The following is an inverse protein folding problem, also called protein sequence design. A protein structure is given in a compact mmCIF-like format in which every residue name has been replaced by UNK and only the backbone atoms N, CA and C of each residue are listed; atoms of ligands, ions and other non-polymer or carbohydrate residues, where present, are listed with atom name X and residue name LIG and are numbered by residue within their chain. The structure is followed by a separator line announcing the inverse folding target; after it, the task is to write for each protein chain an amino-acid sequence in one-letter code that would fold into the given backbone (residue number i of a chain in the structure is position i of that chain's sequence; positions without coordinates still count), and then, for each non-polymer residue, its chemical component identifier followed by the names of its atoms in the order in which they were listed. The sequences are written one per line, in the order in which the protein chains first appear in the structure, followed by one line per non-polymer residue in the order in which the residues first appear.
data_IF_999946940576
#
_entry.id   IF_999946940576
#
_cell.length_a   1.000
_cell.length_b   1.000
_cell.length_c   1.000
_cell.angle_alpha   90.00
_cell.angle_beta   90.00
_cell.angle_gamma   90.00
#
_symmetry.space_group_name_H-M   'P 1'
#
loop_
_entity.id
_entity.type
_entity.pdbx_description
1 polymer ?
#
# COMPACT_ATOMS: atom_id res chain seq x y z
N UNK A 1 -11.42 -20.19 33.62
CA UNK A 1 -10.23 -20.80 33.07
C UNK A 1 -11.03 -20.52 31.46
N UNK A 2 -10.03 -19.79 30.83
CA UNK A 2 -10.22 -19.35 29.51
C UNK A 2 -10.50 -20.99 28.50
N UNK A 3 -11.43 -21.02 27.34
CA UNK A 3 -11.73 -21.64 26.70
C UNK A 3 -9.99 -21.83 26.06
N UNK A 4 -9.72 -22.78 25.61
CA UNK A 4 -9.21 -23.64 24.35
C UNK A 4 -9.27 -23.14 22.92
N UNK A 5 -9.36 -22.29 22.90
CA UNK A 5 -9.72 -21.54 21.80
C UNK A 5 -9.10 -22.41 20.52
N UNK A 6 -9.31 -23.14 19.58
CA UNK A 6 -8.66 -24.62 18.68
C UNK A 6 -9.08 -23.77 17.39
N UNK A 7 -7.47 -23.58 16.84
CA UNK A 7 -7.99 -23.34 15.56
C UNK A 7 -8.46 -24.10 14.40
N UNK A 8 -9.45 -23.24 13.85
CA UNK A 8 -10.22 -24.09 12.37
C UNK A 8 -9.43 -24.17 11.30
N UNK A 9 -9.97 -24.24 10.39
CA UNK A 9 -9.49 -24.09 9.00
C UNK A 9 -10.49 -23.16 8.37
N UNK A 10 -9.75 -21.94 7.98
CA UNK A 10 -10.64 -21.20 7.07
C UNK A 10 -10.96 -21.16 5.58
N UNK A 11 -12.25 -21.23 5.88
CA UNK A 11 -13.20 -21.58 4.55
C UNK A 11 -12.54 -21.41 3.21
N UNK A 12 -13.14 -22.31 2.17
CA UNK A 12 -12.23 -21.55 0.90
C UNK A 12 -13.07 -20.42 0.42
N UNK A 13 -14.38 -19.93 0.51
CA UNK A 13 -14.98 -19.11 0.23
C UNK A 13 -14.13 -17.82 0.67
N UNK A 14 -14.33 -17.82 2.30
CA UNK A 14 -13.45 -16.68 2.81
C UNK A 14 -12.24 -16.14 2.65
N UNK A 15 -11.33 -17.45 1.98
CA UNK A 15 -9.78 -17.25 1.21
C UNK A 15 -9.97 -16.68 -0.06
N UNK A 16 -11.26 -16.77 -0.81
CA UNK A 16 -10.88 -15.98 -2.18
C UNK A 16 -11.81 -14.69 -2.01
N UNK A 17 -12.33 -14.55 -0.82
CA UNK A 17 -13.16 -12.99 -0.96
C UNK A 17 -12.21 -12.34 -0.37
N UNK A 18 -10.99 -12.69 0.68
CA UNK A 18 -9.66 -12.19 0.97
C UNK A 18 -8.81 -11.96 -0.55
N UNK A 19 -8.32 -12.87 -0.81
CA UNK A 19 -7.89 -13.00 -2.78
C UNK A 19 -8.14 -11.58 -2.99
N UNK A 20 -9.80 -12.06 -3.44
CA UNK A 20 -10.28 -10.75 -4.58
C UNK A 20 -9.82 -9.35 -3.38
N UNK A 21 -10.16 -8.84 -2.57
CA UNK A 21 -10.15 -7.81 -1.75
C UNK A 21 -8.71 -7.17 -1.85
N UNK A 22 -7.75 -8.24 -1.77
CA UNK A 22 -6.26 -8.01 -1.58
C UNK A 22 -5.92 -8.01 -3.49
N UNK A 23 -6.74 -8.06 -4.18
CA UNK A 23 -5.99 -7.56 -5.65
C UNK A 23 -5.27 -9.28 -6.16
N UNK A 24 -5.12 -10.29 -5.77
CA UNK A 24 -4.33 -11.56 -5.62
C UNK A 24 -3.15 -10.66 -5.34
N UNK A 25 -2.74 -10.01 -4.36
CA UNK A 25 -1.55 -9.46 -4.31
C UNK A 25 -0.92 -9.27 -2.49
N UNK A 26 0.45 -9.52 -2.36
CA UNK A 26 0.78 -10.18 -1.47
C UNK A 26 0.70 -8.09 -0.58
N UNK A 27 -0.27 -8.06 0.22
CA UNK A 27 -0.35 -6.89 1.41
C UNK A 27 1.42 -6.05 1.93
N UNK A 28 2.55 -7.57 2.38
CA UNK A 28 2.97 -6.65 2.31
C UNK A 28 4.83 -6.53 1.80
N UNK A 29 4.90 -6.97 0.41
CA UNK A 29 5.75 -6.63 -0.79
C UNK A 29 5.31 -6.15 -1.90
N UNK A 30 3.93 -6.37 -2.00
CA UNK A 30 3.56 -6.26 -3.09
C UNK A 30 3.82 -7.42 -4.41
N UNK A 31 4.31 -8.28 -4.26
CA UNK A 31 4.27 -9.25 -5.10
C UNK A 31 2.62 -9.99 -5.47
N UNK A 32 2.55 -10.33 -6.67
CA UNK A 32 1.31 -11.27 -7.21
C UNK A 32 1.87 -11.88 -8.29
N UNK A 33 1.30 -13.04 -8.40
CA UNK A 33 1.61 -13.92 -9.31
C UNK A 33 1.49 -13.50 -10.89
N UNK A 34 1.19 -12.40 -11.05
CA UNK A 34 1.18 -11.18 -12.22
C UNK A 34 3.15 -10.96 -12.32
N UNK A 35 3.63 -10.13 -11.34
CA UNK A 35 4.76 -9.65 -11.11
C UNK A 35 5.73 -10.48 -10.96
N UNK A 36 5.44 -11.76 -10.43
CA UNK A 36 6.31 -13.04 -9.84
C UNK A 36 5.79 -14.21 -10.52
N UNK A 37 5.57 -14.94 -11.41
CA UNK A 37 5.45 -16.70 -11.87
C UNK A 37 5.82 -17.45 -11.24
N UNK A 38 4.87 -18.25 -10.74
CA UNK A 38 5.14 -19.34 -9.64
C UNK A 38 5.00 -18.80 -8.56
N UNK A 39 4.89 -17.44 -7.82
CA UNK A 39 4.46 -17.28 -6.58
C UNK A 39 3.26 -17.82 -5.72
N UNK A 40 3.40 -18.01 -4.92
CA UNK A 40 2.44 -19.19 -3.78
C UNK A 40 2.17 -17.69 -2.70
N UNK A 41 0.42 -17.75 -2.48
CA UNK A 41 -0.30 -16.71 -2.15
C UNK A 41 -0.98 -17.59 -1.14
N UNK A 42 -0.76 -17.07 0.56
CA UNK A 42 -1.54 -17.53 1.74
C UNK A 42 -2.46 -16.82 2.13
N UNK A 43 -3.09 -17.10 2.78
CA UNK A 43 -4.00 -15.66 3.72
C UNK A 43 -3.39 -15.96 5.20
N UNK A 44 -3.25 -14.84 5.93
CA UNK A 44 -2.45 -14.78 7.10
C UNK A 44 -3.09 -13.58 7.82
N UNK A 45 -2.98 -14.17 9.10
CA UNK A 45 -3.92 -13.41 9.95
C UNK A 45 -2.77 -12.20 10.07
N UNK A 46 -3.81 -11.06 10.40
CA UNK A 46 -3.21 -9.76 10.72
C UNK A 46 -2.76 -9.90 11.96
N UNK A 47 -3.35 -10.26 13.05
CA UNK A 47 -3.18 -10.49 14.77
C UNK A 47 -3.16 -11.80 14.81
N UNK A 48 -2.53 -12.57 14.95
CA UNK A 48 -1.45 -13.90 15.45
C UNK A 48 -3.03 -14.23 15.74
N UNK A 49 -3.21 -15.60 15.30
CA UNK A 49 -4.16 -17.05 16.33
C UNK A 49 -4.09 -16.86 17.73
N UNK A 50 -2.97 -16.98 17.93
CA UNK A 50 -2.18 -17.05 19.45
C UNK A 50 -2.25 -15.57 20.00
N UNK A 51 -2.20 -15.08 19.74
CA UNK A 51 -2.41 -13.31 20.77
C UNK A 51 -4.23 -13.11 20.68
N UNK A 52 -4.95 -13.67 19.97
CA UNK A 52 -6.75 -13.78 19.59
C UNK A 52 -6.99 -12.95 18.89
N UNK A 53 -6.28 -13.27 17.68
CA UNK A 53 -6.74 -13.14 16.33
C UNK A 53 -8.22 -13.80 15.91
N UNK A 54 -8.75 -13.05 15.52
CA UNK A 54 -10.47 -13.77 14.68
C UNK A 54 -10.13 -14.22 13.19
N UNK A 55 -10.98 -14.56 12.89
CA UNK A 55 -11.10 -15.72 11.22
C UNK A 55 -11.57 -14.55 10.77
N UNK A 56 -12.09 -13.40 11.25
CA UNK A 56 -12.77 -12.88 10.24
C UNK A 56 -12.22 -11.60 9.48
N UNK A 57 -12.49 -11.60 8.00
CA UNK A 57 -12.00 -11.10 6.96
C UNK A 57 -11.66 -9.47 7.39
N UNK A 58 -11.91 -8.77 8.09
CA UNK A 58 -10.75 -7.64 8.69
C UNK A 58 -9.68 -8.49 9.31
N UNK A 59 -9.71 -9.53 9.58
CA UNK A 59 -8.46 -9.58 10.41
C UNK A 59 -7.45 -10.52 9.60
N UNK A 60 -8.00 -10.92 8.10
CA UNK A 60 -6.96 -12.12 7.27
C UNK A 60 -6.62 -10.71 6.21
N UNK A 61 -5.15 -11.40 5.86
CA UNK A 61 -4.36 -10.61 5.21
C UNK A 61 -3.91 -11.59 3.58
N UNK A 62 -3.83 -11.23 2.71
CA UNK A 62 -3.18 -12.04 1.58
C UNK A 62 -1.68 -11.68 2.07
N UNK A 63 -0.64 -12.90 2.02
CA UNK A 63 0.78 -13.01 1.88
C UNK A 63 1.40 -14.08 0.88
N UNK A 64 2.39 -13.47 0.36
CA UNK A 64 3.22 -14.66 -0.12
C UNK A 64 3.82 -15.50 0.99
N UNK A 65 4.60 -16.50 0.52
CA UNK A 65 5.00 -17.83 1.11
C UNK A 65 5.95 -17.16 1.61
N UNK A 66 7.04 -16.54 0.89
CA UNK A 66 7.89 -15.89 1.67
C UNK A 66 7.81 -14.40 2.73
N UNK A 67 6.99 -13.55 3.06
CA UNK A 67 6.41 -13.21 3.69
C UNK A 67 5.80 -13.28 4.82
N UNK A 68 5.14 -14.84 4.37
CA UNK A 68 4.48 -15.74 5.95
C UNK A 68 5.38 -16.25 6.54
N UNK A 69 6.02 -16.83 5.92
CA UNK A 69 6.80 -17.42 6.82
C UNK A 69 8.46 -15.89 7.39
N UNK A 70 8.29 -15.55 6.89
CA UNK A 70 9.25 -14.26 7.54
C UNK A 70 9.00 -13.25 8.57
N UNK A 71 7.62 -13.65 8.34
CA UNK A 71 6.84 -13.39 9.79
C UNK A 71 6.46 -13.56 11.26
N UNK A 72 6.66 -15.11 11.21
CA UNK A 72 6.36 -15.84 11.85
C UNK A 72 5.18 -15.63 13.54
N UNK A 73 5.67 -15.27 14.43
CA UNK A 73 4.55 -14.90 15.56
C UNK A 73 4.51 -13.26 15.79
N UNK A 74 5.79 -12.77 15.16
CA UNK A 74 6.12 -11.19 15.34
C UNK A 74 5.29 -10.08 14.60
N UNK A 75 4.41 -9.52 14.96
CA UNK A 75 3.19 -8.93 14.41
C UNK A 75 4.29 -6.97 13.63
N UNK A 76 5.60 -6.96 14.59
CA UNK A 76 5.76 -5.62 13.78
C UNK A 76 6.18 -5.58 12.34
N UNK A 77 6.85 -6.80 11.83
CA UNK A 77 6.97 -7.37 11.02
C UNK A 77 5.37 -7.49 9.60
N UNK A 78 4.52 -6.95 10.33
CA UNK A 78 3.10 -6.50 9.33
C UNK A 78 3.44 -5.00 8.83
N UNK A 79 4.70 -4.73 8.45
CA UNK A 79 4.81 -3.55 7.95
C UNK A 79 4.18 -3.83 6.27
N UNK A 80 2.70 -3.19 6.29
CA UNK A 80 1.90 -3.05 4.85
C UNK A 80 2.57 -2.56 4.02
N UNK A 81 2.28 -2.71 2.50
CA UNK A 81 2.75 -1.38 1.97
C UNK A 81 1.87 0.06 2.07
N UNK A 82 0.92 -0.55 2.47
CA UNK A 82 -0.20 1.04 2.99
C UNK A 82 0.44 1.35 4.31
N UNK A 83 0.61 0.88 4.80
CA UNK A 83 1.74 1.88 6.13
C UNK A 83 2.91 2.51 5.92
N UNK A 84 3.36 1.50 4.57
CA UNK A 84 4.66 2.38 4.14
C UNK A 84 4.42 3.80 3.32
N UNK A 85 3.22 3.61 2.70
CA UNK A 85 2.79 4.51 1.92
C UNK A 85 2.49 5.54 2.79
N UNK A 86 1.51 5.23 4.00
CA UNK A 86 1.05 6.46 4.86
C UNK A 86 2.38 7.08 5.48
N UNK A 87 3.35 6.20 6.03
CA UNK A 87 4.52 7.07 6.57
C UNK A 87 5.57 7.95 5.44
N UNK A 88 5.61 7.22 4.17
CA UNK A 88 5.69 8.84 3.04
C UNK A 88 5.33 9.82 3.22
N UNK A 89 3.74 9.47 2.77
CA UNK A 89 2.78 10.61 2.68
C UNK A 89 2.61 11.79 3.60
N UNK A 90 2.89 11.09 5.24
CA UNK A 90 2.75 11.71 6.28
C UNK A 90 4.10 12.47 6.30
N UNK A 91 6.28 11.81 6.04
CA UNK A 91 7.24 12.58 5.40
C UNK A 91 6.92 14.01 5.03
N UNK A 92 6.14 13.93 4.00
CA UNK A 92 6.39 15.00 3.21
C UNK A 92 5.32 16.43 3.66
N UNK A 93 4.20 16.29 4.00
CA UNK A 93 3.37 16.61 4.70
C UNK A 93 1.90 15.70 5.58
N UNK A 94 2.39 16.11 7.07
CA UNK A 94 1.29 15.36 7.66
C UNK A 94 -0.51 15.56 7.73
N UNK A 95 -0.75 16.64 7.12
CA UNK A 95 -2.21 16.99 6.76
C UNK A 95 -2.93 15.86 5.36
N UNK A 96 -1.42 15.72 4.56
CA UNK A 96 -1.86 14.91 3.87
C UNK A 96 -3.11 13.71 3.81
N UNK A 97 -2.93 12.44 4.78
CA UNK A 97 -3.70 11.74 5.69
C UNK A 97 -5.39 12.33 5.90
N UNK A 98 -5.21 13.13 6.53
CA UNK A 98 -6.04 13.86 7.47
C UNK A 98 -7.25 14.15 6.02
N UNK A 99 -6.82 15.18 5.24
CA UNK A 99 -7.10 15.90 3.80
C UNK A 99 -7.83 14.68 2.81
N UNK A 100 -6.72 13.84 2.81
CA UNK A 100 -7.68 12.48 1.84
C UNK A 100 -8.75 11.98 1.71
N UNK A 101 -9.26 11.85 3.60
CA UNK A 101 -10.11 11.09 4.56
C UNK A 101 -11.19 12.26 4.00
N UNK A 102 -10.90 13.29 3.81
CA UNK A 102 -12.24 14.53 3.67
C UNK A 102 -12.37 15.17 2.64
N UNK A 103 -11.65 14.67 1.63
CA UNK A 103 -11.74 15.44 0.50
C UNK A 103 -11.43 14.27 -0.33
N UNK A 104 -12.58 14.58 -1.75
CA UNK A 104 -12.32 13.79 -3.15
C UNK A 104 -10.93 13.69 -3.55
N UNK A 105 -10.02 14.91 -3.78
CA UNK A 105 -8.87 15.34 -4.36
C UNK A 105 -8.16 16.15 -3.20
N UNK A 106 -6.51 15.80 -3.01
CA UNK A 106 -5.59 15.86 -2.30
C UNK A 106 -4.68 16.76 -3.00
N UNK A 107 -3.68 17.73 -2.91
CA UNK A 107 -2.75 18.45 -3.95
C UNK A 107 -1.43 17.73 -3.46
N UNK A 108 -0.55 17.25 -2.95
CA UNK A 108 0.73 16.94 -2.94
C UNK A 108 1.86 17.26 -3.86
N UNK A 109 2.52 18.16 -3.27
CA UNK A 109 4.11 18.22 -3.62
C UNK A 109 5.24 17.24 -2.86
N UNK A 110 5.92 16.58 -3.88
CA UNK A 110 6.79 15.53 -3.37
C UNK A 110 8.22 16.02 -4.23
N UNK A 111 9.43 15.71 -3.86
CA UNK A 111 10.50 15.89 -4.59
C UNK A 111 10.35 14.37 -5.73
N UNK A 112 11.30 14.68 -6.48
CA UNK A 112 11.68 13.19 -7.17
C UNK A 112 11.37 11.99 -6.91
N UNK A 113 12.43 11.86 -6.04
CA UNK A 113 12.66 10.67 -5.40
C UNK A 113 11.85 9.68 -4.43
N UNK A 114 11.35 10.69 -3.92
CA UNK A 114 9.70 10.43 -2.55
C UNK A 114 8.62 10.00 -3.90
N UNK A 115 8.22 10.72 -4.72
CA UNK A 115 7.42 10.67 -5.57
C UNK A 115 7.79 9.35 -6.59
N UNK A 116 8.57 8.95 -7.01
CA UNK A 116 9.11 7.66 -7.70
C UNK A 116 8.74 6.31 -6.37
N UNK A 117 9.34 6.52 -5.33
CA UNK A 117 9.15 5.96 -4.09
C UNK A 117 7.39 5.61 -3.91
N UNK A 118 6.62 6.65 -3.79
CA UNK A 118 4.99 6.32 -4.09
C UNK A 118 4.43 6.07 -5.55
N UNK A 119 4.83 6.15 -6.32
CA UNK A 119 4.37 4.95 -7.41
C UNK A 119 5.08 3.95 -7.29
N UNK A 120 5.88 3.56 -7.04
CA UNK A 120 6.41 1.80 -7.14
C UNK A 120 5.15 1.45 -6.07
N UNK A 121 5.73 1.78 -5.04
CA UNK A 121 4.70 1.34 -3.59
C UNK A 121 3.65 1.22 -3.78
N UNK A 122 2.83 2.24 -4.86
CA UNK A 122 0.93 2.00 -5.01
C UNK A 122 1.18 1.40 -6.30
N UNK A 123 2.21 1.15 -6.57
CA UNK A 123 1.63 -0.16 -8.17
C UNK A 123 1.11 -1.18 -7.91
N UNK A 124 1.81 -1.58 -6.64
CA UNK A 124 1.80 -2.90 -5.91
C UNK A 124 0.01 -3.45 -5.48
N UNK A 125 -0.38 -2.54 -4.38
CA UNK A 125 -1.68 -2.42 -4.31
C UNK A 125 -2.96 -1.39 -4.50
N UNK A 126 -2.07 -0.54 -5.87
CA UNK A 126 -3.63 0.70 -6.07
C UNK A 126 -4.34 1.35 -4.60
N UNK A 127 -3.21 1.74 -3.76
CA UNK A 127 -4.14 2.21 -2.12
C UNK A 127 -5.06 3.33 -2.49
N UNK A 128 -4.03 4.23 -3.54
CA UNK A 128 -4.19 5.55 -3.59
C UNK A 128 -4.66 5.56 -5.08
N UNK A 129 -5.25 6.73 -5.87
CA UNK A 129 -5.46 7.06 -7.53
C UNK A 129 -4.17 8.63 -7.42
N UNK A 130 -3.06 8.50 -8.20
CA UNK A 130 -2.18 9.61 -8.16
C UNK A 130 -2.30 10.16 -9.84
N UNK A 131 -2.64 10.85 -10.00
CA UNK A 131 -2.80 12.15 -10.89
C UNK A 131 -1.67 12.71 -10.89
N UNK A 132 -0.93 13.02 -12.26
CA UNK A 132 0.39 14.27 -12.38
C UNK A 132 -0.85 15.83 -12.64
N UNK A 133 -0.51 16.64 -11.91
CA UNK A 133 -0.67 17.66 -12.58
C UNK A 133 -0.72 18.02 -13.52
N UNK A 134 -1.39 19.29 -14.33
CA UNK A 134 -1.02 19.95 -15.68
C UNK A 134 -0.46 20.45 -16.38
N UNK A 135 0.12 20.91 -15.02
CA UNK A 135 1.51 21.91 -15.01
C UNK A 135 2.56 21.00 -14.65
N UNK A 136 2.56 19.86 -14.44
CA UNK A 136 4.33 18.83 -14.38
C UNK A 136 4.72 18.62 -15.44
N UNK A 137 5.40 18.96 -16.54
CA UNK A 137 6.27 18.35 -17.66
C UNK A 137 7.38 17.50 -17.40
N UNK A 138 7.62 16.67 -18.16
CA UNK A 138 8.41 15.32 -18.20
C UNK A 138 9.86 16.33 -19.24
N UNK A 139 10.46 16.69 -18.64
CA UNK A 139 12.16 17.41 -19.20
C UNK A 139 13.61 17.21 -18.81
N UNK A 140 14.12 17.92 -19.40
CA UNK A 140 15.49 18.30 -18.36
C UNK A 140 15.49 19.37 -17.32
N UNK A 141 15.71 19.39 -16.44
CA UNK A 141 15.91 20.58 -15.32
C UNK A 141 17.20 21.46 -15.42
N UNK A 142 17.66 22.79 -14.98
CA UNK A 142 18.41 23.20 -14.68
C UNK A 142 19.62 22.76 -14.82
N UNK A 143 20.19 21.43 -13.89
CA UNK A 143 20.78 20.67 -13.63
C UNK A 143 21.47 19.92 -15.17
N UNK A 144 20.38 19.36 -16.06
CA UNK A 144 20.77 18.79 -17.25
C UNK A 144 19.86 17.04 -16.89
N UNK A 145 19.44 16.89 -15.78
CA UNK A 145 18.93 15.90 -15.16
C UNK A 145 17.49 15.54 -15.57
N UNK A 146 17.29 14.52 -16.19
CA UNK A 146 15.30 14.35 -16.58
C UNK A 146 14.74 13.76 -15.43
N UNK A 147 13.49 14.59 -15.58
CA UNK A 147 12.86 14.00 -14.52
C UNK A 147 11.22 15.04 -14.48
N UNK A 148 9.93 14.73 -13.46
CA UNK A 148 9.16 15.61 -13.43
C UNK A 148 9.12 16.53 -12.80
N UNK A 149 9.11 17.98 -14.01
CA UNK A 149 9.20 19.01 -13.21
C UNK A 149 7.93 20.14 -13.64
N UNK A 150 7.96 20.91 -12.38
CA UNK A 150 6.97 21.95 -12.37
C UNK A 150 7.44 23.24 -12.56
N UNK A 151 6.62 23.76 -13.76
CA UNK A 151 6.93 25.35 -14.40
C UNK A 151 7.30 26.26 -13.50
N UNK A 152 6.80 26.40 -12.00
CA UNK A 152 7.06 27.32 -11.26
C UNK A 152 8.12 27.40 -10.05
N UNK A 153 8.84 25.77 -10.02
CA UNK A 153 10.13 25.81 -9.31
C UNK A 153 11.42 26.15 -9.75
N UNK A 154 12.03 27.29 -8.67
CA UNK A 154 13.10 27.97 -8.66
C UNK A 154 14.64 26.79 -8.93
N UNK A 155 14.28 25.52 -9.93
CA UNK A 155 16.01 24.84 -9.49
C UNK A 155 15.62 23.48 -8.94
N UNK A 156 14.10 23.16 -8.09
CA UNK A 156 14.26 22.16 -7.54
C UNK A 156 13.31 21.53 -8.22
N UNK A 157 13.78 19.65 -8.27
CA UNK A 157 12.87 18.68 -8.49
C UNK A 157 11.59 18.46 -7.72
N UNK A 158 10.49 19.67 -8.33
CA UNK A 158 9.20 18.78 -7.69
C UNK A 158 8.63 18.16 -8.52
N UNK A 159 8.26 17.42 -7.96
CA UNK A 159 6.31 16.81 -8.67
C UNK A 159 5.05 17.11 -7.85
N UNK A 160 4.83 18.06 -8.49
CA UNK A 160 2.85 18.30 -7.98
C UNK A 160 2.09 17.21 -8.62
N UNK A 161 1.25 16.49 -7.60
CA UNK A 161 0.02 15.18 -8.23
C UNK A 161 -0.82 15.62 -7.20
N UNK A 162 -1.73 14.73 -7.64
CA UNK A 162 -3.26 14.38 -6.80
C UNK A 162 -3.18 13.14 -6.39
N UNK A 163 -3.99 12.99 -4.89
CA UNK A 163 -3.88 11.87 -4.45
C UNK A 163 -4.96 11.94 -4.24
N UNK A 164 -6.07 10.31 -4.43
CA UNK A 164 -7.48 10.20 -3.53
C UNK A 164 -7.08 9.33 -3.24
N UNK A 165 -8.42 8.85 -2.57
CA UNK A 165 -8.46 6.88 -1.66
C UNK A 165 -9.41 6.39 -3.11
N UNK A 166 -8.73 5.32 -3.08
CA UNK A 166 -9.25 4.64 -3.65
C UNK A 166 -10.43 3.17 -3.54
N UNK A 167 -11.58 3.31 -3.42
CA UNK A 167 -13.10 3.02 -3.28
C UNK A 167 -12.74 1.73 -3.47
N UNK A 168 -11.97 0.75 -4.39
CA UNK A 168 -11.29 -0.55 -3.80
C UNK A 168 -11.31 -1.41 -3.06
N UNK A 169 -10.13 -0.50 -1.78
CA UNK A 169 -9.92 -0.83 -1.02
C UNK A 169 -10.61 -0.76 0.63
N UNK A 170 -11.70 0.27 0.04
CA UNK A 170 -12.59 0.23 1.84
C UNK A 170 -14.09 -0.24 1.64
N UNK A 171 -14.23 -1.03 -0.06
CA UNK A 171 -15.60 -1.59 0.10
C UNK A 171 -15.33 -3.01 0.00
N UNK A 172 -16.02 -3.64 1.32
CA UNK A 172 -16.76 -4.41 1.40
C UNK A 172 -16.21 -5.16 2.81
#
# INVERSE_FOLDING_TARGET
MAEERKRKKINDKTKLEVFFRDSCTCQVCGSSPVTSPGLKLEVDHVIPFSKGGTDEISNLQTKCFNCNRGKGNNELLNRTIKAELDIILNSINPKILEEVSQKDRVSVVANQEDFVKIEDKNSYGNFYKIEPSTNTLIGRGAGGNFGLYTIRDNGGVKVHFFISENDHVNNV
#
